data_IF_480084058691
#
_entry.id   IF_480084058691
#
_cell.length_a   1.000
_cell.length_b   1.000
_cell.length_c   1.000
_cell.angle_alpha   90.00
_cell.angle_beta   90.00
_cell.angle_gamma   90.00
#
_symmetry.space_group_name_H-M   'P 1'
#
loop_
_entity.id
_entity.type
_entity.pdbx_description
1 polymer ?
#
# COMPACT_ATOMS: atom_id res chain seq x y z
N UNK A 1 -20.35 -11.48 1.22
CA UNK A 1 -21.03 -10.88 0.24
C UNK A 1 -20.05 -10.13 -0.75
N UNK A 2 -20.23 -9.95 -2.14
CA UNK A 2 -18.81 -9.37 -2.64
C UNK A 2 -18.83 -7.44 -2.35
N UNK A 3 -17.82 -7.22 -1.79
CA UNK A 3 -17.97 -5.34 -1.77
C UNK A 3 -18.50 -4.57 -3.20
N UNK A 4 -19.55 -3.95 -3.55
CA UNK A 4 -19.36 -3.52 -4.38
C UNK A 4 -18.41 -2.36 -4.65
N UNK A 5 -18.22 -2.25 -6.08
CA UNK A 5 -17.21 -1.25 -6.25
C UNK A 5 -17.23 0.51 -6.33
N UNK A 6 -18.58 0.37 -5.92
CA UNK A 6 -19.53 1.73 -6.30
C UNK A 6 -19.68 1.95 -7.48
N UNK A 7 -19.27 3.38 -7.52
CA UNK A 7 -18.90 4.41 -8.47
C UNK A 7 -17.62 4.20 -9.43
N UNK A 8 -16.85 3.06 -8.85
CA UNK A 8 -15.37 2.67 -9.20
C UNK A 8 -15.73 1.68 -10.23
N UNK A 9 -15.75 2.00 -11.27
CA UNK A 9 -15.43 0.95 -12.47
C UNK A 9 -14.08 0.80 -12.70
N UNK A 10 -13.50 -0.27 -12.38
CA UNK A 10 -11.93 -0.83 -13.28
C UNK A 10 -12.47 -1.42 -14.42
N UNK A 11 -11.45 -0.78 -15.76
CA UNK A 11 -11.47 -1.22 -16.93
C UNK A 11 -10.52 -2.54 -16.80
N UNK A 12 -11.01 -3.73 -17.07
CA UNK A 12 -10.55 -4.84 -17.18
C UNK A 12 -10.55 -4.91 -18.71
N UNK A 13 -9.46 -5.47 -19.39
CA UNK A 13 -10.07 -5.84 -20.64
C UNK A 13 -11.00 -5.28 -21.64
N UNK A 14 -11.36 -3.97 -21.27
CA UNK A 14 -12.50 -3.94 -21.92
C UNK A 14 -13.62 -3.61 -21.44
N UNK A 15 -13.66 -4.90 -20.00
CA UNK A 15 -14.87 -4.71 -19.42
C UNK A 15 -14.67 -3.99 -18.05
N UNK A 16 -15.75 -3.04 -17.23
CA UNK A 16 -16.28 -2.75 -16.14
C UNK A 16 -16.27 -3.48 -14.98
N UNK A 17 -15.15 -3.73 -14.44
CA UNK A 17 -14.99 -4.65 -13.11
C UNK A 17 -15.77 -3.57 -12.20
N UNK A 18 -17.26 -4.15 -11.68
CA UNK A 18 -18.33 -3.57 -10.60
C UNK A 18 -18.03 -4.43 -9.00
N UNK A 19 -17.20 -5.08 -9.36
CA UNK A 19 -16.81 -5.87 -8.21
C UNK A 19 -15.46 -6.98 -8.17
N UNK A 20 -15.03 -7.55 -7.14
CA UNK A 20 -13.87 -8.31 -7.16
C UNK A 20 -13.71 -8.75 -5.87
N UNK A 21 -13.67 -10.13 -5.56
CA UNK A 21 -13.84 -10.76 -4.26
C UNK A 21 -12.41 -11.24 -3.84
N UNK A 22 -12.46 -11.52 -2.46
CA UNK A 22 -11.62 -12.86 -2.59
C UNK A 22 -11.32 -13.94 -2.75
N UNK A 23 -12.77 -14.52 -3.29
CA UNK A 23 -12.25 -15.97 -4.07
C UNK A 23 -11.71 -15.92 -5.45
N UNK A 24 -12.00 -14.66 -6.09
CA UNK A 24 -11.96 -14.51 -7.96
C UNK A 24 -10.17 -13.99 -7.34
N UNK A 25 -9.91 -13.56 -6.30
CA UNK A 25 -8.82 -13.20 -6.32
C UNK A 25 -7.68 -14.21 -6.19
N UNK A 26 -8.01 -15.37 -5.33
CA UNK A 26 -7.76 -16.75 -5.05
C UNK A 26 -7.58 -17.50 -6.52
N UNK A 27 -8.71 -17.53 -7.18
CA UNK A 27 -8.58 -18.39 -8.02
C UNK A 27 -7.63 -17.46 -9.21
N UNK A 28 -7.64 -15.94 -9.52
CA UNK A 28 -6.85 -15.90 -10.52
C UNK A 28 -5.25 -15.90 -10.04
N UNK A 29 -4.91 -15.73 -8.89
CA UNK A 29 -3.82 -16.11 -8.09
C UNK A 29 -3.44 -17.77 -9.17
N UNK A 30 -4.06 -18.62 -8.57
CA UNK A 30 -3.90 -20.17 -8.80
C UNK A 30 -3.73 -20.21 -10.64
N UNK A 31 -4.13 -19.36 -11.11
CA UNK A 31 -3.86 -19.23 -12.89
C UNK A 31 -3.11 -18.53 -12.97
N UNK A 32 -2.49 -17.41 -12.58
CA UNK A 32 -1.01 -16.74 -12.70
C UNK A 32 0.42 -17.53 -12.27
N UNK A 33 0.15 -18.31 -11.28
CA UNK A 33 1.03 -19.53 -10.18
C UNK A 33 0.50 -20.53 -9.76
N UNK A 34 0.20 -21.00 -10.80
CA UNK A 34 -0.12 -23.06 -10.77
C UNK A 34 0.96 -23.84 -9.78
N UNK A 35 0.53 -24.55 -9.16
CA UNK A 35 1.33 -25.59 -7.59
C UNK A 35 2.00 -24.46 -6.88
N UNK A 36 1.95 -23.17 -6.51
CA UNK A 36 2.56 -22.59 -5.40
C UNK A 36 1.63 -21.99 -4.47
N UNK A 37 1.76 -22.24 -3.43
CA UNK A 37 1.55 -21.50 -2.02
C UNK A 37 1.58 -19.37 -2.07
N UNK A 38 0.29 -19.13 -1.17
CA UNK A 38 0.26 -17.50 -1.35
C UNK A 38 0.28 -16.74 -0.33
N UNK A 39 1.25 -16.15 0.33
CA UNK A 39 1.16 -15.20 1.27
C UNK A 39 1.59 -13.71 0.91
N UNK A 40 -0.18 -13.02 1.85
CA UNK A 40 0.37 -11.59 0.96
C UNK A 40 -0.88 -10.65 1.73
N UNK A 41 -0.92 -9.72 1.80
CA UNK A 41 -1.51 -8.41 2.36
C UNK A 41 -2.71 -8.36 1.28
N UNK A 42 -3.81 -8.10 2.15
CA UNK A 42 -5.34 -7.81 0.98
C UNK A 42 -5.68 -6.61 2.04
N UNK A 43 -6.22 -5.68 0.78
CA UNK A 43 -6.92 -4.41 1.42
C UNK A 43 -7.92 -3.86 0.28
N UNK A 44 -9.47 -3.62 0.61
CA UNK A 44 -10.08 -2.67 -0.17
C UNK A 44 -9.79 -1.42 -0.86
N UNK A 45 -10.56 -1.35 -1.92
CA UNK A 45 -9.97 0.28 -3.24
C UNK A 45 -10.50 1.37 -2.27
N UNK A 46 -8.31 1.82 -1.90
CA UNK A 46 -8.63 3.25 -1.36
C UNK A 46 -9.26 4.27 -1.75
N UNK A 47 -10.57 4.49 -1.76
CA UNK A 47 -11.08 6.00 -2.49
C UNK A 47 -12.32 6.72 -1.66
N UNK A 48 -12.17 8.06 -2.22
CA UNK A 48 -13.13 8.68 -1.52
C UNK A 48 -14.75 8.61 -1.51
N UNK A 49 -14.84 8.17 -2.78
CA UNK A 49 -16.27 7.77 -2.51
C UNK A 49 -17.03 6.45 -2.37
N UNK A 50 -15.79 5.82 -1.84
CA UNK A 50 -16.42 4.33 -1.41
C UNK A 50 -16.59 4.18 0.52
N UNK A 51 -17.32 3.76 0.72
CA UNK A 51 -17.59 3.24 2.33
C UNK A 51 -16.70 2.36 3.05
N UNK A 52 -15.12 3.09 3.29
CA UNK A 52 -14.14 1.84 3.48
C UNK A 52 -14.28 1.31 4.61
N UNK A 53 -15.07 1.81 5.71
CA UNK A 53 -15.85 0.91 6.86
C UNK A 53 -16.30 -0.83 6.29
N UNK A 54 -17.38 -0.77 5.51
CA UNK A 54 -17.73 -2.03 4.13
C UNK A 54 -16.53 -3.18 3.87
N UNK A 55 -15.77 -1.99 3.45
CA UNK A 55 -14.47 -2.91 2.93
C UNK A 55 -13.53 -3.19 3.65
N UNK A 56 -13.23 -2.70 5.23
CA UNK A 56 -12.81 -3.04 5.89
C UNK A 56 -12.96 -4.15 6.37
N UNK A 57 -14.14 -4.15 7.24
CA UNK A 57 -14.71 -5.07 7.27
C UNK A 57 -15.19 -6.94 6.50
N UNK A 58 -15.65 -6.51 5.49
CA UNK A 58 -15.43 -7.48 4.47
C UNK A 58 -13.81 -8.09 4.55
N UNK A 59 -12.96 -7.28 4.03
CA UNK A 59 -11.29 -7.64 3.94
C UNK A 59 -10.68 -8.60 5.40
N UNK A 60 -11.50 -8.04 6.57
CA UNK A 60 -10.80 -8.25 7.83
C UNK A 60 -11.49 -9.94 7.94
N UNK A 61 -12.70 -10.09 7.34
CA UNK A 61 -14.00 -11.12 7.70
C UNK A 61 -13.25 -12.31 6.63
N UNK A 62 -12.77 -12.11 5.61
CA UNK A 62 -12.38 -13.12 4.22
C UNK A 62 -11.02 -13.65 4.25
N UNK A 63 -10.23 -12.43 5.00
CA UNK A 63 -8.74 -12.86 5.22
C UNK A 63 -8.06 -13.99 6.49
N UNK A 64 -7.76 -15.49 6.01
CA UNK A 64 -8.17 -16.45 7.05
C UNK A 64 -6.44 -16.32 7.89
N UNK A 65 -5.98 -14.89 8.35
CA UNK A 65 -4.93 -14.50 8.72
C UNK A 65 -3.53 -15.67 8.81
N UNK A 66 -3.09 -16.88 8.07
CA UNK A 66 -2.37 -17.18 7.96
C UNK A 66 -1.54 -17.37 6.72
N UNK A 67 -2.04 -16.88 5.89
CA UNK A 67 -1.45 -16.88 4.29
C UNK A 67 -1.77 -15.23 3.77
N UNK A 68 -3.17 -15.14 4.17
CA UNK A 68 -3.67 -13.64 4.07
C UNK A 68 -3.72 -12.86 4.73
N UNK A 69 -3.32 -11.57 4.91
CA UNK A 69 -3.34 -10.62 5.95
C UNK A 69 -4.07 -9.47 5.83
N UNK A 70 -5.01 -9.13 6.61
CA UNK A 70 -5.81 -7.62 6.11
C UNK A 70 -5.40 -6.46 6.08
N UNK A 71 -5.35 -5.13 5.86
CA UNK A 71 -4.76 -4.11 5.76
C UNK A 71 -5.80 -3.33 6.19
N UNK A 72 -5.82 -2.31 7.32
CA UNK A 72 -7.15 -1.37 6.90
C UNK A 72 -7.09 -0.57 6.20
N UNK A 73 -8.03 0.13 5.09
CA UNK A 73 -7.59 0.92 4.98
C UNK A 73 -8.17 2.28 6.05
N UNK A 74 -7.09 3.29 6.00
CA UNK A 74 -7.03 4.26 7.28
C UNK A 74 -7.37 5.69 6.87
N UNK A 75 -7.98 6.23 7.08
CA UNK A 75 -8.35 8.24 7.42
C UNK A 75 -7.66 8.99 7.75
N UNK A 76 -7.17 10.13 7.73
CA UNK A 76 -6.40 10.76 8.15
C UNK A 76 -7.41 11.46 9.71
N UNK A 77 -8.15 11.85 9.08
CA UNK A 77 -9.67 12.23 10.23
C UNK A 77 -10.00 11.29 11.25
N UNK A 78 -9.78 10.05 11.13
CA UNK A 78 -10.08 8.98 12.20
C UNK A 78 -9.71 8.88 13.41
N UNK A 79 -10.43 8.60 14.06
CA UNK A 79 -10.21 8.73 15.68
C UNK A 79 -9.23 7.99 15.83
N UNK A 80 -8.18 8.06 16.91
CA UNK A 80 -7.10 7.05 17.39
C UNK A 80 -7.31 5.96 17.84
N UNK A 81 -8.65 6.09 19.02
CA UNK A 81 -9.05 5.20 19.37
C UNK A 81 -9.96 4.10 19.07
N UNK A 82 -10.57 4.53 17.87
CA UNK A 82 -11.36 3.76 16.78
C UNK A 82 -10.55 2.94 16.12
N UNK A 83 -9.47 3.46 15.58
CA UNK A 83 -8.24 2.94 14.68
C UNK A 83 -7.93 1.79 15.90
N UNK A 84 -7.41 1.71 16.85
CA UNK A 84 -6.72 0.82 17.31
C UNK A 84 -7.45 -0.63 18.04
N UNK A 85 -8.97 -0.24 18.46
CA UNK A 85 -9.84 -0.78 18.25
C UNK A 85 -10.45 -2.17 17.75
N UNK A 86 -10.17 -1.19 16.23
CA UNK A 86 -10.31 -1.86 14.91
C UNK A 86 -9.12 -2.90 14.63
N UNK A 87 -7.66 -2.37 14.92
CA UNK A 87 -6.79 -3.58 14.83
C UNK A 87 -6.84 -4.50 15.62
N UNK A 88 -7.50 -4.34 17.06
CA UNK A 88 -7.25 -5.42 17.97
C UNK A 88 -8.35 -6.34 17.84
N UNK A 89 -9.49 -5.75 17.60
CA UNK A 89 -11.02 -6.89 17.09
C UNK A 89 -10.81 -7.25 15.78
N UNK A 90 -9.94 -6.88 14.80
CA UNK A 90 -10.47 -7.31 13.58
C UNK A 90 -9.10 -7.61 13.08
N UNK A 91 -8.05 -7.75 13.97
CA UNK A 91 -6.76 -8.26 13.64
C UNK A 91 -5.89 -8.07 12.68
N UNK A 92 -6.44 -6.41 12.13
CA UNK A 92 -5.43 -5.69 11.07
C UNK A 92 -4.50 -6.00 11.11
N UNK A 93 -3.44 -6.28 10.53
CA UNK A 93 -1.66 -5.90 10.18
C UNK A 93 -1.35 -4.74 10.08
N UNK A 94 -1.72 -3.88 9.72
CA UNK A 94 -1.78 -3.12 9.21
C UNK A 94 -2.32 -1.89 8.40
N UNK A 95 -1.68 -0.64 7.93
CA UNK A 95 -2.30 0.42 7.08
C UNK A 95 -2.30 0.07 5.79
N UNK A 96 -3.25 1.11 5.04
CA UNK A 96 -3.27 1.34 3.78
C UNK A 96 -3.70 2.70 3.74
N UNK A 97 -3.00 3.70 3.78
CA UNK A 97 -3.38 5.38 3.96
C UNK A 97 -3.26 5.26 2.41
N UNK A 98 -3.66 6.67 2.12
CA UNK A 98 -3.75 7.08 0.74
C UNK A 98 -3.72 8.40 0.49
N UNK A 99 -3.39 9.26 -0.60
CA UNK A 99 -3.33 10.49 -0.98
C UNK A 99 -4.72 11.11 -1.04
N UNK A 100 -5.33 10.49 -1.55
CA UNK A 100 -6.55 11.14 -1.68
C UNK A 100 -7.44 11.76 -0.83
N UNK A 101 -7.11 11.48 0.10
CA UNK A 101 -8.01 11.44 1.61
C UNK A 101 -7.76 12.55 1.91
N UNK A 102 -6.44 13.47 1.82
CA UNK A 102 -6.13 14.60 2.11
C UNK A 102 -6.11 15.33 0.60
N UNK A 103 -6.13 14.85 -0.02
CA UNK A 103 -6.57 15.96 -1.82
C UNK A 103 -7.96 16.69 -1.48
N UNK A 104 -9.53 16.50 -0.44
CA UNK A 104 -10.19 17.33 0.01
C UNK A 104 -9.84 18.39 0.38
N UNK A 105 -8.86 18.63 0.90
CA UNK A 105 -8.39 20.05 2.12
C UNK A 105 -7.28 20.39 1.16
N UNK A 106 -6.26 19.86 0.43
CA UNK A 106 -5.04 20.57 -0.51
C UNK A 106 -5.50 20.18 -2.14
N UNK A 107 -4.46 21.23 -2.66
CA UNK A 107 -3.95 20.95 -4.39
C UNK A 107 -3.55 19.57 -4.29
N UNK A 108 -3.53 18.53 -5.63
CA UNK A 108 -3.11 17.46 -5.27
C UNK A 108 -1.61 17.33 -5.34
N UNK A 109 -0.96 18.37 -6.15
CA UNK A 109 0.24 18.67 -5.97
C UNK A 109 1.31 19.46 -4.72
N UNK A 110 -0.01 19.77 -3.58
CA UNK A 110 0.56 19.92 -2.61
C UNK A 110 0.83 19.09 -1.56
N UNK A 111 0.13 18.32 -1.77
CA UNK A 111 -0.05 16.59 -0.85
C UNK A 111 0.99 16.12 -0.47
N UNK A 112 1.70 16.27 0.99
CA UNK A 112 2.59 15.72 1.40
C UNK A 112 2.20 13.95 2.36
N UNK A 113 2.98 13.17 2.41
CA UNK A 113 2.48 11.94 3.12
C UNK A 113 2.45 12.26 4.14
N UNK A 114 2.25 12.95 5.43
CA UNK A 114 1.96 13.40 6.88
C UNK A 114 0.58 14.18 6.79
N UNK A 115 0.17 13.76 5.32
CA UNK A 115 -0.97 15.07 5.31
C UNK A 115 -2.56 13.73 5.11
N UNK A 116 -1.74 12.63 4.56
CA UNK A 116 -3.25 11.24 4.93
C UNK A 116 -2.24 10.01 5.80
N UNK A 117 -0.63 10.19 6.13
CA UNK A 117 -0.71 9.03 7.31
C UNK A 117 -0.06 10.00 8.37
N UNK A 118 -1.13 10.63 9.24
CA UNK A 118 -0.66 11.73 10.50
C UNK A 118 0.24 11.04 11.17
N UNK A 119 0.87 12.02 12.58
CA UNK A 119 1.32 10.71 13.37
C UNK A 119 0.87 9.80 14.19
N UNK A 120 -0.19 10.25 14.64
CA UNK A 120 -1.55 9.16 15.67
C UNK A 120 -1.34 7.96 14.95
N UNK A 121 -1.47 7.73 13.53
CA UNK A 121 -1.39 6.16 12.97
C UNK A 121 0.07 5.89 12.96
N UNK A 122 0.74 6.95 12.58
CA UNK A 122 2.35 5.89 12.57
C UNK A 122 2.67 5.62 13.98
N UNK A 123 2.27 6.31 14.93
CA UNK A 123 2.43 5.84 16.42
C UNK A 123 1.90 4.63 16.93
N UNK A 124 0.49 4.10 16.50
CA UNK A 124 0.09 3.18 16.57
C UNK A 124 0.79 1.92 15.62
N UNK A 125 1.11 2.32 14.47
CA UNK A 125 1.61 1.14 13.75
C UNK A 125 2.73 0.73 14.13
N UNK A 126 4.02 1.46 15.08
CA UNK A 126 5.15 1.49 15.43
C UNK A 126 4.64 0.93 16.75
N UNK A 127 4.17 0.90 17.60
CA UNK A 127 3.61 0.50 19.12
C UNK A 127 2.93 -0.82 18.59
N UNK A 128 2.31 -1.62 17.31
CA UNK A 128 2.51 -2.84 17.37
C UNK A 128 2.85 -3.31 16.21
N UNK A 129 3.99 -3.13 15.69
CA UNK A 129 5.23 -3.44 14.54
C UNK A 129 4.27 -3.92 13.41
N UNK A 130 3.21 -2.72 12.54
CA UNK A 130 2.00 -3.18 12.19
C UNK A 130 3.21 -2.70 10.80
N UNK A 131 2.69 -3.00 9.26
CA UNK A 131 2.49 -2.92 7.84
C UNK A 131 1.99 -1.95 7.85
N UNK A 132 2.59 -0.73 6.77
CA UNK A 132 1.80 0.26 6.06
C UNK A 132 2.62 0.44 4.99
N UNK A 133 1.00 0.17 4.06
CA UNK A 133 1.36 -0.07 2.41
C UNK A 133 1.17 1.73 1.63
N UNK A 134 2.33 2.17 2.02
CA UNK A 134 2.39 3.50 1.79
C UNK A 134 2.72 3.71 0.38
N UNK A 135 1.61 4.84 -0.77
CA UNK A 135 1.53 5.23 -1.92
C UNK A 135 1.95 6.68 -1.57
N UNK A 136 3.43 6.90 -2.21
CA UNK A 136 3.56 8.16 -2.06
C UNK A 136 3.09 9.43 -3.26
N UNK A 137 2.76 10.49 -2.67
CA UNK A 137 2.24 11.82 -3.32
C UNK A 137 3.26 12.05 -4.33
N UNK A 138 3.53 13.34 -4.48
CA UNK A 138 4.30 14.27 -5.66
C UNK A 138 4.36 13.61 -7.12
N UNK A 139 4.60 14.56 -8.19
CA UNK A 139 4.97 14.07 -9.25
C UNK A 139 6.10 13.17 -9.68
N UNK A 140 7.20 13.95 -8.56
CA UNK A 140 8.32 13.55 -9.08
C UNK A 140 8.44 11.95 -8.34
N UNK A 141 7.90 11.49 -7.80
CA UNK A 141 7.53 10.43 -7.11
C UNK A 141 9.21 10.34 -6.01
N UNK A 142 9.63 8.58 -5.98
CA UNK A 142 10.33 8.35 -5.12
C UNK A 142 12.08 9.53 -5.66
N UNK A 143 11.98 10.35 -6.13
CA UNK A 143 13.09 11.26 -6.85
C UNK A 143 12.63 12.96 -5.68
N UNK A 144 11.44 13.08 -5.54
CA UNK A 144 10.45 14.04 -4.87
C UNK A 144 11.77 14.29 -3.43
N UNK A 145 11.94 15.17 -3.82
CA UNK A 145 12.92 15.55 -2.51
C UNK A 145 11.78 15.75 -0.79
N UNK A 146 11.02 16.46 -1.02
CA UNK A 146 9.85 15.98 0.49
C UNK A 146 9.29 14.70 0.23
N UNK A 147 9.32 13.92 -0.67
CA UNK A 147 9.05 12.45 -0.14
C UNK A 147 10.06 12.01 0.50
N UNK A 148 11.30 11.90 -0.25
CA UNK A 148 12.54 11.04 0.70
C UNK A 148 12.54 11.97 2.26
N UNK A 149 12.27 13.13 2.04
CA UNK A 149 12.80 13.88 3.89
C UNK A 149 11.48 13.05 4.78
N UNK A 150 10.44 12.94 4.09
CA UNK A 150 9.42 12.48 5.14
C UNK A 150 9.63 10.87 5.18
N UNK A 151 9.94 9.78 4.32
CA UNK A 151 9.99 8.99 4.27
C UNK A 151 11.20 8.65 5.11
N UNK A 152 12.16 9.47 5.06
CA UNK A 152 13.60 8.74 5.77
C UNK A 152 12.85 9.76 7.72
N UNK A 153 12.30 10.29 7.92
CA UNK A 153 11.83 10.70 8.86
C UNK A 153 10.95 9.96 9.58
N UNK A 154 10.13 8.72 8.81
CA UNK A 154 8.87 7.97 9.51
C UNK A 154 9.93 6.87 9.31
N UNK A 155 10.83 6.39 8.46
CA UNK A 155 11.49 5.69 8.92
C UNK A 155 12.45 5.43 10.07
N UNK A 156 13.06 6.84 10.75
CA UNK A 156 13.68 7.16 11.67
C UNK A 156 12.82 7.08 12.93
N UNK A 157 11.98 7.83 13.14
CA UNK A 157 10.94 8.11 14.12
C UNK A 157 10.25 6.86 14.71
N UNK A 158 9.80 5.82 13.28
CA UNK A 158 8.96 4.76 13.66
C UNK A 158 9.35 3.83 13.57
N UNK A 159 10.85 2.98 14.23
CA UNK A 159 11.45 2.33 13.57
C UNK A 159 11.16 0.66 13.96
N UNK A 160 9.92 0.82 14.64
CA UNK A 160 9.35 -0.85 14.75
C UNK A 160 8.24 -1.24 13.57
N UNK A 161 7.60 0.07 12.87
CA UNK A 161 6.12 0.43 11.85
C UNK A 161 6.98 -0.28 10.66
N UNK A 162 6.68 -1.14 10.30
CA UNK A 162 6.94 -1.63 8.58
C UNK A 162 6.74 -1.38 7.27
N UNK A 163 7.40 -0.21 6.79
CA UNK A 163 7.08 0.70 5.87
C UNK A 163 7.34 -0.09 4.37
N UNK A 164 6.63 -0.26 3.46
CA UNK A 164 6.27 -0.98 2.47
C UNK A 164 6.07 0.43 1.46
N UNK A 165 6.51 0.73 0.29
CA UNK A 165 6.95 1.33 -0.49
C UNK A 165 5.86 0.89 -1.97
N UNK A 166 5.17 1.34 -1.86
CA UNK A 166 4.15 0.42 -3.20
C UNK A 166 4.48 1.33 -4.65
N UNK A 167 4.78 0.14 -5.29
CA UNK A 167 5.25 0.27 -6.68
C UNK A 167 6.89 0.66 -6.90
N UNK A 168 7.84 0.40 -6.06
CA UNK A 168 8.96 0.67 -5.68
C UNK A 168 9.02 2.44 -5.42
N UNK A 169 8.04 2.80 -4.84
CA UNK A 169 7.76 4.46 -4.26
C UNK A 169 7.43 4.82 -5.80
N UNK A 170 6.36 4.39 -6.44
CA UNK A 170 5.81 5.15 -7.62
C UNK A 170 7.36 4.79 -9.01
N UNK A 171 8.52 5.00 -9.06
CA UNK A 171 9.44 4.45 -9.49
C UNK A 171 9.34 3.71 -11.02
N UNK A 172 8.30 4.50 -12.21
CA UNK A 172 8.11 3.98 -13.19
C UNK A 172 9.43 4.05 -14.16
N UNK A 173 9.95 4.94 -14.09
CA UNK A 173 11.18 5.32 -14.84
C UNK A 173 12.47 5.49 -14.14
N UNK A 174 13.23 4.86 -14.61
CA UNK A 174 14.58 5.08 -14.11
C UNK A 174 15.10 6.41 -13.50
N UNK A 175 15.16 7.31 -14.15
CA UNK A 175 14.64 8.84 -13.63
C UNK A 175 14.24 8.72 -12.03
N UNK A 176 13.28 7.73 -11.62
CA UNK A 176 13.01 8.49 -10.61
C UNK A 176 13.69 7.73 -9.67
N UNK A 177 14.46 6.43 -9.79
CA UNK A 177 15.22 5.60 -8.99
C UNK A 177 16.29 5.85 -8.72
N UNK A 178 17.42 6.24 -10.25
CA UNK A 178 18.36 6.53 -10.48
C UNK A 178 19.09 7.43 -8.94
N UNK A 179 20.18 7.16 -7.91
CA UNK A 179 20.87 7.68 -7.69
C UNK A 179 19.72 7.98 -6.22
N UNK A 180 18.38 7.79 -6.26
CA UNK A 180 17.33 8.07 -4.88
C UNK A 180 17.15 7.13 -4.16
N UNK A 181 17.67 5.74 -4.32
CA UNK A 181 17.58 4.77 -2.96
C UNK A 181 18.86 4.69 -1.78
N UNK A 182 20.07 5.75 -2.13
CA UNK A 182 21.36 6.11 -1.44
C UNK A 182 20.76 6.29 0.15
N UNK A 183 20.33 7.12 0.26
CA UNK A 183 19.82 7.58 1.69
C UNK A 183 18.17 7.13 2.34
N UNK A 184 17.70 5.86 1.65
CA UNK A 184 16.54 5.86 2.30
C UNK A 184 17.13 3.65 2.44
N UNK A 185 17.24 3.28 1.19
CA UNK A 185 17.82 1.83 1.87
C UNK A 185 18.65 1.43 2.82
N UNK A 186 18.87 2.37 3.73
CA UNK A 186 19.28 1.70 4.77
C UNK A 186 18.66 1.62 6.22
N UNK A 187 17.26 1.85 5.79
CA UNK A 187 16.71 1.67 6.96
C UNK A 187 16.04 0.20 7.06
N UNK A 188 16.38 -0.41 8.35
CA UNK A 188 15.58 -1.76 8.62
C UNK A 188 14.46 -2.29 8.03
N UNK A 189 13.43 -1.06 8.49
CA UNK A 189 11.73 -0.87 8.74
C UNK A 189 11.30 -1.14 6.72
N UNK A 190 12.34 -0.18 6.44
CA UNK A 190 11.74 0.22 4.80
C UNK A 190 11.83 -1.22 4.21
N UNK A 191 10.82 -1.31 3.04
CA UNK A 191 10.49 -2.54 1.92
C UNK A 191 10.02 -1.74 0.95
N UNK A 192 10.45 -2.53 -0.35
CA UNK A 192 9.84 -2.23 -2.20
C UNK A 192 9.14 -3.36 -2.24
N UNK A 193 7.54 -2.99 -2.80
CA UNK A 193 7.03 -3.87 -3.44
C UNK A 193 6.83 -3.02 -5.14
N UNK A 194 7.05 -4.13 -6.02
CA UNK A 194 7.21 -4.84 -7.66
C UNK A 194 5.84 -4.26 -8.02
N UNK A 195 5.05 -4.62 -7.48
CA UNK A 195 3.59 -4.37 -8.17
C UNK A 195 3.43 -3.19 -9.36
N UNK A 196 3.05 -3.20 -10.42
CA UNK A 196 2.78 -2.49 -11.29
C UNK A 196 4.00 -1.82 -12.18
N UNK A 197 5.31 -2.24 -11.29
CA UNK A 197 6.45 -1.91 -11.96
C UNK A 197 6.58 -2.95 -13.28
N UNK A 198 6.81 -2.31 -14.37
CA UNK A 198 7.07 -3.17 -15.53
C UNK A 198 8.19 -2.39 -16.50
N UNK A 199 9.13 -1.84 -15.82
CA UNK A 199 9.96 -1.01 -16.59
C UNK A 199 11.75 -1.83 -15.63
N UNK A 200 12.14 -3.02 -16.77
CA UNK A 200 13.54 -4.11 -16.60
C UNK A 200 14.10 -3.21 -15.88
N UNK A 201 14.63 -1.93 -16.48
CA UNK A 201 16.21 -0.64 -15.70
C UNK A 201 15.67 -0.41 -14.39
N UNK A 202 14.67 -0.46 -13.83
CA UNK A 202 14.12 -0.13 -12.77
C UNK A 202 14.49 -0.88 -12.04
N UNK A 203 13.79 -1.94 -12.27
CA UNK A 203 13.63 -3.64 -11.53
C UNK A 203 15.17 -4.00 -11.20
N UNK A 204 16.00 -4.41 -12.30
CA UNK A 204 17.37 -4.37 -12.08
C UNK A 204 18.24 -3.67 -11.11
N UNK A 205 17.91 -2.66 -11.02
CA UNK A 205 18.41 -1.36 -10.69
C UNK A 205 18.67 -1.24 -8.79
N UNK A 206 17.31 -1.91 -8.79
CA UNK A 206 16.71 -2.23 -7.02
C UNK A 206 17.25 -3.21 -6.98
N UNK A 207 17.47 -4.31 -7.86
CA UNK A 207 18.37 -5.39 -7.14
C UNK A 207 19.18 -5.57 -7.23
N UNK A 208 20.38 -4.62 -7.48
CA UNK A 208 21.59 -4.35 -7.69
C UNK A 208 22.13 -3.53 -6.17
N UNK A 209 21.04 -2.79 -5.71
CA UNK A 209 21.14 -1.73 -4.93
C UNK A 209 20.48 -1.93 -3.62
N UNK A 210 19.55 -2.93 -3.62
CA UNK A 210 18.36 -3.28 -2.45
C UNK A 210 18.59 -4.91 -1.32
N UNK A 211 18.90 -5.27 -0.52
CA UNK A 211 19.21 -6.44 0.07
C UNK A 211 17.62 -7.08 -0.89
N UNK A 212 17.83 -8.48 -0.80
CA UNK A 212 16.61 -9.17 -1.59
C UNK A 212 15.78 -9.46 -0.66
N UNK A 213 15.89 -9.54 0.84
CA UNK A 213 15.02 -9.81 1.77
C UNK A 213 14.12 -8.27 1.99
N UNK A 214 14.00 -7.24 1.60
CA UNK A 214 14.05 -6.00 1.20
C UNK A 214 12.92 -5.62 0.46
N UNK A 215 12.93 -6.88 -0.75
CA UNK A 215 12.22 -6.51 -2.14
C UNK A 215 10.79 -7.47 -1.95
N UNK A 216 9.59 -7.05 -2.07
CA UNK A 216 8.19 -7.76 -1.85
C UNK A 216 7.21 -7.88 -3.57
N UNK A 217 7.29 -9.18 -3.41
CA UNK A 217 6.39 -9.43 -4.64
C UNK A 217 5.02 -8.88 -4.63
N UNK A 218 4.36 -8.13 -5.41
CA UNK A 218 3.03 -7.72 -5.38
C UNK A 218 1.75 -7.61 -6.70
N UNK A 219 1.12 -7.78 -6.68
CA UNK A 219 0.17 -7.97 -8.15
C UNK A 219 -0.45 -5.91 -8.02
N UNK A 220 -1.20 -5.80 -7.58
CA UNK A 220 -1.81 -4.51 -7.43
C UNK A 220 -3.43 -4.65 -8.04
N UNK A 221 -3.84 -6.12 -7.84
CA UNK A 221 -5.21 -6.64 -8.41
C UNK A 221 -6.16 -6.08 -7.62
N UNK A 222 -7.48 -5.85 -8.53
CA UNK A 222 -7.61 -5.75 -9.87
C UNK A 222 -7.23 -4.33 -10.68
N UNK A 223 -6.39 -3.71 -10.12
CA UNK A 223 -5.52 -2.69 -10.56
C UNK A 223 -5.26 -2.97 -12.11
N UNK A 224 -4.03 -3.37 -11.47
CA UNK A 224 -3.29 -4.06 -12.77
C UNK A 224 -4.13 -4.63 -13.93
N UNK A 225 -5.36 -5.29 -14.04
CA UNK A 225 -6.00 -5.81 -14.74
C UNK A 225 -6.99 -4.40 -15.98
N UNK A 226 -6.78 -3.24 -15.53
CA UNK A 226 -7.24 -2.29 -16.03
C UNK A 226 -6.57 -1.44 -17.03
#
# INVERSE_FOLDING_TARGET
QAVPTGSFAINAGGNKLKKYTFDELKEYMCVLYPNREFYGVCFGVPSVNLKTDIMNNYVASVCDKKNFFPLKIVRPEENEKEIEEDIIKKEFYGFKPYRDYAEKFKKKEEVEILDFLPEKILKIADKYGLIIMLHIPKKDRLADKSNQKQIMYICDEYPDAKIVLAHIGRAYYFKNIYGNLEKIKKFPNLYFDLAMVNNFEVIEYLFENVAQDKILYGTDIPIALA
#
